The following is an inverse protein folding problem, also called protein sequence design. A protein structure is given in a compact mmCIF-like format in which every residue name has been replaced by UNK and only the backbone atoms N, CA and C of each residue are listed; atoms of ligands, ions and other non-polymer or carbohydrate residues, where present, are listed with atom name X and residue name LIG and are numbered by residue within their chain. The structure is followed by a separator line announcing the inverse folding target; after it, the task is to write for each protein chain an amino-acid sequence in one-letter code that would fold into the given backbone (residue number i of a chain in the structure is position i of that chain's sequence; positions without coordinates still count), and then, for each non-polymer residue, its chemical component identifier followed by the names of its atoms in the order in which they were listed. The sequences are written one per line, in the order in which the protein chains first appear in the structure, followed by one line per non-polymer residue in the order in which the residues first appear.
data_IF_765396260269
#
_entry.id   IF_765396260269
#
_cell.length_a   1.000
_cell.length_b   1.000
_cell.length_c   1.000
_cell.angle_alpha   90.00
_cell.angle_beta   90.00
_cell.angle_gamma   90.00
#
_symmetry.space_group_name_H-M   'P 1'
#
loop_
_entity.id
_entity.type
_entity.pdbx_description
1 polymer ?
#
# COMPACT_ATOMS: atom_id res chain seq x y z
N UNK A 1 42.05 -45.18 -1.68
CA UNK A 1 42.21 -43.63 -1.85
C UNK A 1 40.79 -43.60 -2.45
N UNK A 2 39.77 -43.23 -1.64
CA UNK A 2 38.44 -42.40 -2.30
C UNK A 2 38.39 -41.23 -2.89
N UNK A 3 38.40 -40.85 -3.70
CA UNK A 3 38.24 -39.22 -4.34
C UNK A 3 36.69 -38.87 -4.07
N UNK A 4 36.89 -37.78 -2.90
CA UNK A 4 35.58 -37.45 -2.83
C UNK A 4 35.02 -36.17 -3.80
N UNK A 5 33.70 -36.35 -4.74
CA UNK A 5 33.26 -35.24 -5.55
C UNK A 5 32.95 -34.38 -4.42
N UNK A 6 33.36 -32.72 -4.73
CA UNK A 6 33.03 -31.81 -4.21
C UNK A 6 31.64 -31.21 -4.92
N UNK A 7 30.53 -31.30 -5.26
CA UNK A 7 29.63 -30.65 -5.60
C UNK A 7 29.35 -28.88 -5.21
N UNK A 8 29.75 -28.31 -5.89
CA UNK A 8 29.80 -27.03 -5.42
C UNK A 8 28.45 -26.42 -5.55
N UNK A 9 26.96 -26.15 -4.49
CA UNK A 9 25.76 -25.72 -4.91
C UNK A 9 25.95 -24.21 -5.45
N UNK A 10 25.59 -23.79 -6.13
CA UNK A 10 25.35 -22.64 -6.66
C UNK A 10 23.70 -21.70 -6.04
N UNK A 11 23.82 -21.32 -4.71
CA UNK A 11 22.83 -20.32 -4.17
C UNK A 11 23.07 -19.60 -5.12
N UNK A 12 21.96 -19.64 -6.44
CA UNK A 12 21.12 -18.42 -7.19
C UNK A 12 20.62 -17.98 -6.00
N UNK A 13 20.90 -16.79 -5.35
CA UNK A 13 20.07 -15.69 -4.45
C UNK A 13 19.01 -15.17 -5.43
N UNK A 14 18.00 -15.98 -6.26
CA UNK A 14 16.76 -15.17 -6.81
C UNK A 14 16.10 -14.00 -5.61
N UNK A 15 17.25 -12.88 -6.00
CA UNK A 15 16.07 -12.03 -4.98
C UNK A 15 14.50 -11.57 -5.55
N UNK A 16 13.59 -12.05 -4.92
CA UNK A 16 12.13 -11.66 -5.20
C UNK A 16 12.38 -10.29 -5.18
N UNK A 17 12.47 -9.80 -6.05
CA UNK A 17 12.10 -8.19 -6.13
C UNK A 17 10.64 -8.23 -5.65
N UNK A 18 10.93 -8.00 -4.09
CA UNK A 18 9.76 -7.39 -3.82
C UNK A 18 9.23 -5.83 -4.71
N UNK A 19 7.83 -6.49 -4.68
CA UNK A 19 7.03 -4.92 -5.55
C UNK A 19 7.00 -4.03 -4.41
N UNK A 20 7.33 -3.01 -4.82
CA UNK A 20 7.28 -1.98 -3.47
C UNK A 20 5.80 -1.52 -3.55
N UNK A 21 5.05 -1.29 -2.62
CA UNK A 21 3.88 -0.93 -1.97
C UNK A 21 4.14 0.08 -1.41
N UNK A 22 2.92 1.22 -1.48
CA UNK A 22 3.02 2.80 -0.93
C UNK A 22 2.83 3.04 0.12
N UNK A 23 2.62 1.67 1.25
CA UNK A 23 2.47 1.80 2.68
C UNK A 23 3.93 1.81 3.02
N UNK A 24 3.32 2.39 4.60
CA UNK A 24 4.87 2.26 5.43
C UNK A 24 6.04 3.22 5.00
N UNK A 25 5.22 4.46 4.27
CA UNK A 25 6.71 5.13 3.61
C UNK A 25 7.81 5.09 4.10
N UNK A 26 8.60 5.14 5.38
CA UNK A 26 9.14 5.39 6.50
C UNK A 26 9.76 4.16 6.78
N UNK A 27 9.17 2.72 6.89
CA UNK A 27 9.98 2.00 7.01
C UNK A 27 9.64 1.75 8.70
N UNK A 28 8.56 2.51 9.46
CA UNK A 28 8.24 2.20 10.94
C UNK A 28 7.59 1.66 11.10
N UNK A 29 7.28 0.23 10.73
CA UNK A 29 5.91 -0.49 11.17
C UNK A 29 4.53 -0.04 10.77
N UNK A 30 4.46 1.21 10.31
CA UNK A 30 2.69 1.50 10.05
C UNK A 30 2.62 0.65 8.75
N UNK A 31 2.33 -0.17 8.94
CA UNK A 31 1.97 -1.47 8.42
C UNK A 31 0.61 -2.68 8.49
N UNK A 32 0.08 -2.30 9.34
CA UNK A 32 -0.62 -2.91 9.93
C UNK A 32 -2.48 -3.01 10.07
N UNK A 33 -3.12 -3.77 9.82
CA UNK A 33 -4.41 -3.32 10.44
C UNK A 33 -5.04 -4.66 11.40
N UNK A 34 -6.13 -4.58 11.89
CA UNK A 34 -6.42 -5.27 13.05
C UNK A 34 -7.58 -5.81 13.05
N UNK A 35 -7.99 -7.58 12.75
CA UNK A 35 -9.52 -7.70 13.15
C UNK A 35 -9.40 -8.62 14.15
N UNK A 36 -10.17 -8.33 15.60
CA UNK A 36 -10.58 -9.26 16.50
C UNK A 36 -10.22 -10.99 15.98
N UNK A 37 -10.85 -11.40 14.94
CA UNK A 37 -11.33 -12.77 15.08
C UNK A 37 -10.01 -13.32 14.28
N UNK A 38 -8.67 -12.50 13.63
CA UNK A 38 -7.55 -12.84 13.14
C UNK A 38 -6.23 -12.48 13.16
N UNK A 39 -6.47 -11.50 14.34
CA UNK A 39 -5.31 -10.31 14.89
C UNK A 39 -4.93 -9.58 13.76
N UNK A 40 -3.64 -9.64 13.77
CA UNK A 40 -2.57 -8.40 13.04
C UNK A 40 -2.59 -9.01 11.89
N UNK A 41 -3.20 -8.14 10.73
CA UNK A 41 -3.00 -7.93 9.35
C UNK A 41 -2.28 -7.25 8.68
N UNK A 42 -1.18 -7.70 7.83
CA UNK A 42 0.19 -6.75 7.01
C UNK A 42 -0.56 -6.24 5.69
N UNK A 43 -0.16 -5.11 5.29
CA UNK A 43 -1.05 -4.44 4.55
C UNK A 43 0.33 -3.99 3.48
N UNK A 44 1.52 -4.56 4.51
CA UNK A 44 3.01 -4.27 3.24
C UNK A 44 3.31 -5.67 2.57
N UNK A 45 2.36 -6.55 2.96
CA UNK A 45 2.67 -7.59 2.55
C UNK A 45 3.78 -8.14 1.40
N UNK A 46 4.94 -9.14 1.94
CA UNK A 46 6.09 -8.87 1.05
C UNK A 46 5.57 -9.43 -0.36
N UNK A 47 6.17 -8.31 -1.16
CA UNK A 47 6.27 -8.43 -2.61
C UNK A 47 4.90 -8.33 -3.26
N UNK A 48 3.91 -8.66 -2.99
CA UNK A 48 2.20 -7.68 -3.47
C UNK A 48 1.42 -6.78 -2.45
N UNK A 49 2.19 -6.18 -2.03
CA UNK A 49 1.43 -5.39 -0.79
C UNK A 49 0.46 -4.42 -1.28
N UNK A 50 -0.73 -3.71 -0.26
CA UNK A 50 -1.51 -3.09 -0.67
C UNK A 50 -0.26 -1.86 -1.61
N UNK A 51 -1.65 -1.41 -2.46
CA UNK A 51 -1.29 -0.29 -2.99
C UNK A 51 -2.34 0.58 -3.58
N UNK A 52 -2.16 1.88 -3.30
CA UNK A 52 -3.40 3.29 -2.79
C UNK A 52 -2.95 3.68 -4.23
N UNK A 53 -4.10 4.28 -4.84
CA UNK A 53 -4.33 5.03 -6.41
C UNK A 53 -5.34 5.76 -5.43
N UNK A 54 -5.69 7.00 -6.18
CA UNK A 54 -6.70 8.15 -6.12
C UNK A 54 -7.98 7.58 -6.62
N UNK A 55 -7.53 6.34 -7.84
CA UNK A 55 -9.15 5.31 -7.99
C UNK A 55 -9.10 3.97 -7.67
N UNK A 56 -8.57 3.85 -6.89
CA UNK A 56 -8.66 2.36 -6.47
C UNK A 56 -7.63 1.83 -5.70
N UNK A 57 -7.64 0.57 -4.64
CA UNK A 57 -6.78 -0.05 -3.63
C UNK A 57 -6.39 -1.01 -4.34
N UNK A 58 -5.33 -1.92 -4.93
CA UNK A 58 -4.55 -3.09 -5.26
C UNK A 58 -3.74 -3.84 -4.64
N UNK A 59 -3.04 -4.86 -5.43
CA UNK A 59 -2.26 -5.44 -4.39
C UNK A 59 -3.26 -6.63 -3.00
N UNK A 60 -2.26 -6.72 -2.26
CA UNK A 60 -2.79 -8.16 -1.13
C UNK A 60 -2.26 -7.29 0.31
N UNK A 61 -3.07 -8.04 1.14
CA UNK A 61 -3.01 -8.18 2.43
C UNK A 61 -2.44 -9.67 2.80
N UNK A 62 -1.89 -9.84 3.83
CA UNK A 62 -1.54 -10.95 4.49
C UNK A 62 -1.45 -10.91 6.01
N UNK A 63 -2.59 -12.29 6.33
CA UNK A 63 -2.10 -12.85 7.53
C UNK A 63 -2.07 -14.40 8.01
N UNK A 64 -1.13 -14.58 8.69
CA UNK A 64 -0.72 -16.16 8.84
C UNK A 64 -2.37 -16.96 9.17
N UNK A 65 -2.93 -16.61 9.97
CA UNK A 65 -4.70 -17.09 9.87
C UNK A 65 -5.60 -17.26 8.82
N UNK A 66 -5.30 -16.05 7.74
CA UNK A 66 -6.22 -15.76 6.60
C UNK A 66 -5.96 -16.16 5.06
N UNK A 67 -4.30 -16.14 5.48
CA UNK A 67 -3.83 -16.21 4.17
C UNK A 67 -3.91 -14.78 3.36
N UNK A 68 -3.85 -14.71 1.98
CA UNK A 68 -4.29 -13.24 1.06
C UNK A 68 -5.47 -13.15 1.21
N UNK A 69 -5.40 -11.50 1.37
CA UNK A 69 -6.72 -11.13 0.70
C UNK A 69 -5.89 -10.13 -0.35
N UNK A 70 -7.19 -10.33 -1.39
CA UNK A 70 -6.82 -9.82 -2.80
C UNK A 70 -8.20 -8.35 -2.70
N UNK A 71 -7.28 -7.42 -2.59
CA UNK A 71 -7.79 -6.41 -2.87
C UNK A 71 -8.78 -5.65 -3.52
N UNK A 72 -8.16 -5.99 -4.91
CA UNK A 72 -8.66 -5.93 -6.30
C UNK A 72 -8.92 -7.08 -7.14
N UNK A 73 -9.51 -7.55 -7.38
CA UNK A 73 -9.79 -9.12 -7.62
C UNK A 73 -10.07 -9.30 -8.95
N UNK A 74 -9.98 -9.62 -10.04
CA UNK A 74 -10.96 -9.96 -11.52
C UNK A 74 -12.38 -10.16 -11.26
N UNK A 75 -12.98 -9.23 -11.41
CA UNK A 75 -14.36 -9.35 -11.83
C UNK A 75 -15.24 -8.74 -12.69
N UNK A 76 -16.19 -8.90 -13.20
CA UNK A 76 -16.94 -8.05 -14.03
C UNK A 76 -18.20 -7.03 -13.05
N UNK A 77 -18.37 -7.84 -12.07
CA UNK A 77 -19.21 -7.25 -10.55
C UNK A 77 -18.44 -6.22 -10.46
N UNK A 78 -19.67 -4.83 -10.74
CA UNK A 78 -19.05 -3.26 -10.42
C UNK A 78 -18.66 -2.96 -8.87
N UNK A 79 -19.04 -4.00 -8.25
CA UNK A 79 -19.40 -3.89 -6.75
C UNK A 79 -17.56 -4.59 -6.18
N UNK A 80 -17.02 -5.41 -7.02
CA UNK A 80 -15.76 -5.76 -6.81
C UNK A 80 -14.16 -4.85 -6.93
N UNK A 81 -13.89 -5.26 -6.27
CA UNK A 81 -12.23 -4.19 -6.03
C UNK A 81 -12.89 -3.45 -5.33
N UNK A 82 -11.80 -2.78 -4.63
CA UNK A 82 -12.19 -1.85 -3.50
C UNK A 82 -11.63 -0.57 -4.26
N UNK A 83 -11.90 0.40 -3.96
CA UNK A 83 -12.12 1.83 -4.87
C UNK A 83 -11.86 2.92 -3.73
N UNK A 84 -11.07 3.97 -4.67
CA UNK A 84 -11.06 4.91 -3.87
C UNK A 84 -11.91 6.14 -4.52
N UNK A 85 -12.19 7.35 -3.83
CA UNK A 85 -13.41 8.15 -4.86
C UNK A 85 -12.43 9.61 -4.95
N UNK A 86 -10.69 9.38 -4.65
CA UNK A 86 -9.89 10.14 -4.73
C UNK A 86 -10.09 11.46 -3.51
N UNK A 87 -10.68 11.24 -3.05
CA UNK A 87 -11.01 12.08 -1.50
C UNK A 87 -10.56 10.80 -0.26
N UNK A 88 -10.12 9.69 -0.83
CA UNK A 88 -9.54 9.11 0.09
C UNK A 88 -10.91 8.42 0.94
N UNK A 89 -12.41 8.15 0.12
CA UNK A 89 -13.31 7.60 1.07
C UNK A 89 -13.09 5.89 0.59
N UNK A 90 -12.97 4.98 1.07
CA UNK A 90 -12.40 3.44 0.32
C UNK A 90 -14.25 3.10 0.31
N UNK A 91 -14.33 2.14 -0.87
CA UNK A 91 -15.56 1.17 -0.66
C UNK A 91 -15.41 -0.24 -1.48
N UNK A 92 -16.48 -0.67 -1.70
CA UNK A 92 -16.49 -2.10 -2.45
C UNK A 92 -15.74 -3.06 -1.95
N UNK A 93 -15.55 -4.24 -2.70
CA UNK A 93 -15.41 -5.50 -1.71
C UNK A 93 -13.60 -6.13 -2.41
N UNK A 94 -13.29 -6.48 -1.04
CA UNK A 94 -11.71 -7.47 -1.07
C UNK A 94 -12.01 -9.24 -1.13
N UNK A 95 -11.51 -9.83 -1.32
CA UNK A 95 -11.65 -11.34 -1.26
C UNK A 95 -10.36 -11.77 -0.26
N UNK A 96 -11.02 -12.25 0.55
CA UNK A 96 -9.84 -12.92 1.58
C UNK A 96 -9.84 -14.86 0.94
N UNK A 97 -9.01 -15.48 0.67
CA UNK A 97 -9.14 -17.17 0.46
C UNK A 97 -9.69 -17.69 1.17
N UNK A 98 -9.56 -17.72 2.46
CA UNK A 98 -9.79 -18.50 3.72
C UNK A 98 -11.18 -17.98 4.76
N UNK A 99 -12.18 -16.32 3.73
CA UNK A 99 -12.79 -15.96 4.67
C UNK A 99 -13.38 -15.17 3.90
N UNK A 100 -13.64 -15.15 2.63
CA UNK A 100 -14.67 -14.56 1.58
C UNK A 100 -14.51 -13.09 1.51
N UNK A 101 -15.50 -12.77 1.15
CA UNK A 101 -16.04 -10.58 0.80
C UNK A 101 -15.58 -10.25 2.13
N UNK A 102 -15.07 -9.13 1.39
CA UNK A 102 -14.74 -7.64 3.02
C UNK A 102 -15.61 -7.05 2.00
N UNK A 103 -15.94 -6.07 2.52
CA UNK A 103 -16.50 -4.86 2.03
C UNK A 103 -16.14 -3.80 3.12
N UNK A 104 -16.21 -3.09 2.18
CA UNK A 104 -14.76 -1.49 2.47
C UNK A 104 -15.71 -0.39 3.07
N UNK A 105 -17.02 -0.30 2.74
CA UNK A 105 -17.61 0.79 3.27
C UNK A 105 -19.20 -0.11 3.49
N UNK A 106 -19.31 -0.99 4.81
CA UNK A 106 -20.23 -1.97 5.59
C UNK A 106 -21.17 -0.56 5.91
N UNK A 107 -22.30 -1.06 5.63
CA UNK A 107 -23.50 -0.46 5.70
C UNK A 107 -24.04 -1.49 7.10
N UNK A 108 -24.33 -0.66 8.64
CA UNK A 108 -24.91 -1.34 9.60
C UNK A 108 -26.27 -0.78 10.07
N UNK A 109 -27.63 -1.73 9.88
CA UNK A 109 -28.69 -1.28 10.04
C UNK A 109 -28.73 -0.26 11.07
N UNK A 110 -29.59 0.30 11.06
CA UNK A 110 -30.13 1.22 12.22
C UNK A 110 -28.98 2.07 12.95
N UNK A 111 -27.85 1.84 12.47
CA UNK A 111 -26.60 2.72 12.94
C UNK A 111 -26.29 3.86 12.02
N UNK A 112 -26.33 5.23 12.73
CA UNK A 112 -25.63 6.32 12.32
C UNK A 112 -23.86 6.67 12.12
N UNK A 113 -23.34 5.86 12.46
CA UNK A 113 -22.23 5.74 12.28
C UNK A 113 -21.57 5.36 11.26
N UNK A 114 -20.70 6.28 10.14
CA UNK A 114 -19.95 6.13 9.40
C UNK A 114 -18.98 4.80 9.37
N UNK A 115 -19.16 3.55 9.34
CA UNK A 115 -17.63 2.69 9.02
C UNK A 115 -17.13 2.65 8.25
N UNK A 116 -16.97 3.34 7.24
CA UNK A 116 -16.58 2.87 6.33
C UNK A 116 -14.87 3.17 6.39
N UNK A 117 -14.05 2.73 5.27
CA UNK A 117 -12.12 2.77 5.78
C UNK A 117 -12.22 4.04 4.95
N UNK A 118 -11.11 4.62 5.36
CA UNK A 118 -11.00 6.25 5.03
C UNK A 118 -9.51 6.79 5.02
N UNK A 119 -9.09 7.40 4.38
CA UNK A 119 -7.67 7.84 4.00
C UNK A 119 -7.57 9.29 4.08
N UNK A 120 -6.99 9.83 5.10
CA UNK A 120 -6.82 11.46 5.70
C UNK A 120 -5.78 11.74 4.54
N UNK A 121 -5.38 13.34 5.01
CA UNK A 121 -4.82 13.96 3.86
C UNK A 121 -3.32 13.55 4.12
N UNK A 122 -3.02 12.90 5.32
CA UNK A 122 -1.69 12.83 5.83
C UNK A 122 -0.92 11.10 5.61
N UNK A 123 -1.89 10.92 4.93
CA UNK A 123 -2.10 8.97 4.55
C UNK A 123 -1.99 8.13 5.53
N UNK A 124 -3.00 8.67 6.65
CA UNK A 124 -3.59 7.50 7.50
C UNK A 124 -5.08 7.12 7.45
N UNK A 125 -4.97 6.01 7.85
CA UNK A 125 -6.55 4.86 7.95
C UNK A 125 -6.90 5.36 8.92
N UNK A 126 -8.61 5.10 8.61
CA UNK A 126 -9.83 5.15 9.76
C UNK A 126 -10.49 4.42 8.99
N UNK A 127 -11.45 4.09 10.07
CA UNK A 127 -12.65 3.22 9.99
C UNK A 127 -12.40 2.19 10.14
N UNK A 128 -13.54 1.31 9.24
CA UNK A 128 -13.75 -0.74 9.64
C UNK A 128 -14.36 -1.01 8.55
N UNK A 129 -13.31 -1.79 8.01
CA UNK A 129 -14.22 -3.31 6.80
C UNK A 129 -14.99 -4.37 7.55
N UNK A 130 -15.60 -5.09 7.12
CA UNK A 130 -16.38 -5.68 8.19
C UNK A 130 -16.60 -7.08 6.52
N UNK A 131 -16.44 -8.58 7.05
CA UNK A 131 -16.54 -9.54 6.30
C UNK A 131 -16.99 -10.87 7.20
N UNK A 132 -17.84 -11.37 6.36
CA UNK A 132 -19.31 -12.40 7.50
C UNK A 132 -18.18 -13.72 8.29
N UNK A 133 -17.37 -14.32 7.58
CA UNK A 133 -15.79 -14.90 8.19
C UNK A 133 -14.96 -14.57 8.93
N UNK A 134 -14.79 -13.11 9.24
CA UNK A 134 -13.68 -12.62 9.79
C UNK A 134 -14.34 -11.27 10.49
N UNK A 135 -15.43 -11.17 10.64
CA UNK A 135 -15.61 -9.78 11.09
C UNK A 135 -15.29 -8.51 10.78
N UNK A 136 -14.84 -7.55 11.83
CA UNK A 136 -14.59 -6.35 11.70
C UNK A 136 -13.07 -6.33 11.86
N UNK A 137 -13.07 -5.47 10.88
CA UNK A 137 -11.36 -5.10 10.56
C UNK A 137 -10.97 -3.65 10.59
N UNK A 138 -10.74 -3.43 11.89
CA UNK A 138 -9.91 -2.17 12.05
C UNK A 138 -9.01 -1.52 11.27
N UNK A 139 -9.18 -0.31 10.55
CA UNK A 139 -8.01 0.37 9.49
C UNK A 139 -7.85 1.79 10.44
N UNK A 140 -8.28 1.79 11.38
CA UNK A 140 -7.87 3.03 12.19
C UNK A 140 -6.41 3.39 12.83
N UNK A 141 -5.53 4.00 12.21
CA UNK A 141 -4.19 4.34 12.51
C UNK A 141 -3.62 4.48 13.96
N UNK A 142 -4.65 5.33 14.05
CA UNK A 142 -4.64 5.76 15.46
C UNK A 142 -4.87 5.30 16.94
N UNK A 143 -6.04 4.11 16.76
CA UNK A 143 -6.09 3.26 17.58
C UNK A 143 -5.14 1.98 17.52
N UNK A 144 -4.72 2.21 16.53
CA UNK A 144 -3.54 0.75 16.32
C UNK A 144 -1.90 1.40 16.87
N UNK A 145 -1.83 2.76 16.56
CA UNK A 145 -0.65 3.03 16.91
C UNK A 145 0.34 2.22 17.82
N UNK A 146 1.57 2.09 17.74
CA UNK A 146 2.51 2.96 16.47
C UNK A 146 2.35 1.77 14.76
N UNK A 147 1.58 1.06 14.70
CA UNK A 147 1.80 -0.23 13.80
C UNK A 147 0.41 0.19 13.00
N UNK A 148 -0.32 1.29 12.98
CA UNK A 148 -1.46 1.23 12.26
C UNK A 148 -0.94 1.55 10.94
N UNK A 149 -1.75 1.24 9.47
CA UNK A 149 -1.29 1.07 8.13
C UNK A 149 -0.79 2.61 8.19
N UNK A 150 -0.17 3.51 7.19
CA UNK A 150 -0.39 4.69 6.50
C UNK A 150 0.09 4.46 4.91
N UNK A 151 0.03 5.39 4.37
CA UNK A 151 -0.42 5.10 2.78
C UNK A 151 0.82 6.81 2.48
N UNK A 152 1.87 6.57 1.53
CA UNK A 152 3.25 7.82 1.26
C UNK A 152 1.73 9.03 0.53
N UNK A 153 1.95 10.08 0.78
CA UNK A 153 1.78 11.20 -0.06
C UNK A 153 2.55 12.17 -0.11
N UNK A 154 2.31 12.72 -1.55
CA UNK A 154 3.28 13.40 -2.26
C UNK A 154 3.36 14.66 -1.13
N UNK A 155 4.20 15.60 -0.12
CA UNK A 155 4.00 16.36 0.47
C UNK A 155 5.19 17.89 0.02
N UNK A 156 4.86 18.62 0.78
CA UNK A 156 5.88 19.36 0.44
C UNK A 156 7.41 19.57 0.91
N UNK A 157 7.52 18.45 1.86
CA UNK A 157 8.96 17.96 2.39
C UNK A 157 9.78 17.42 1.04
N UNK A 158 8.51 16.44 0.08
CA UNK A 158 9.47 16.20 -0.91
C UNK A 158 9.49 17.26 -1.97
N UNK A 159 9.19 17.82 -2.35
CA UNK A 159 9.01 19.33 -2.99
C UNK A 159 10.41 19.73 -2.91
N UNK A 160 11.18 20.02 -1.21
CA UNK A 160 12.23 20.14 -1.08
C UNK A 160 13.19 19.65 -1.46
N UNK A 161 13.02 18.18 -0.75
CA UNK A 161 13.86 17.23 -1.72
C UNK A 161 13.94 17.54 -3.52
N UNK A 162 13.54 17.75 -4.08
CA UNK A 162 12.97 17.57 -5.28
C UNK A 162 14.06 18.89 -6.00
N UNK A 163 13.69 20.34 -5.32
CA UNK A 163 14.13 21.39 -5.42
C UNK A 163 15.66 21.46 -4.61
N UNK A 164 16.16 20.86 -4.18
CA UNK A 164 17.50 20.21 -3.18
C UNK A 164 18.38 19.56 -4.82
N UNK A 165 17.74 19.02 -5.88
CA UNK A 165 18.23 18.00 -6.58
C UNK A 165 18.29 18.75 -7.72
N UNK A 166 17.65 20.17 -8.06
CA UNK A 166 17.29 21.08 -9.36
C UNK A 166 18.65 20.84 -10.06
N UNK A 167 18.55 20.84 -11.34
CA UNK A 167 19.22 21.05 -12.57
C UNK A 167 21.19 20.20 -11.76
N UNK A 168 20.83 19.21 -11.30
CA UNK A 168 21.78 17.87 -11.20
C UNK A 168 21.14 17.12 -12.16
N UNK A 169 22.19 16.01 -12.71
CA UNK A 169 22.56 15.17 -13.68
C UNK A 169 22.96 14.00 -13.06
N UNK A 170 22.47 12.75 -13.69
CA UNK A 170 22.81 11.44 -13.21
C UNK A 170 21.58 10.83 -12.96
N UNK A 171 21.97 9.41 -12.83
CA UNK A 171 21.00 8.49 -12.19
C UNK A 171 20.65 8.15 -10.94
N UNK A 172 21.38 9.00 -10.27
CA UNK A 172 21.36 8.85 -8.66
C UNK A 172 20.37 10.13 -8.02
N UNK A 173 19.66 10.52 -8.80
CA UNK A 173 18.63 11.65 -8.02
C UNK A 173 17.10 11.37 -8.19
N UNK A 174 16.57 11.06 -7.10
CA UNK A 174 15.21 10.85 -7.02
C UNK A 174 14.64 12.08 -7.64
N UNK A 175 14.66 12.91 -7.76
CA UNK A 175 14.17 14.00 -8.52
C UNK A 175 14.32 13.30 -10.10
N UNK A 176 14.50 12.82 -10.71
CA UNK A 176 14.99 12.23 -12.19
C UNK A 176 13.67 11.41 -12.42
N UNK A 177 12.46 11.78 -12.11
CA UNK A 177 11.31 10.98 -12.54
C UNK A 177 11.07 10.68 -13.71
N UNK A 178 11.29 11.07 -14.90
CA UNK A 178 10.80 10.75 -16.28
C UNK A 178 12.20 9.82 -16.57
N UNK A 179 13.51 9.67 -15.68
CA UNK A 179 14.43 8.80 -15.81
C UNK A 179 15.01 9.18 -17.27
N UNK A 180 15.42 10.58 -17.78
CA UNK A 180 16.35 11.23 -18.68
C UNK A 180 17.57 11.27 -18.14
N UNK A 181 18.06 11.24 -16.84
CA UNK A 181 19.23 12.01 -16.36
C UNK A 181 19.21 12.92 -16.03
N UNK A 182 18.12 13.65 -15.96
CA UNK A 182 18.32 15.38 -15.41
C UNK A 182 17.31 15.75 -14.94
N UNK A 183 17.34 16.39 -13.98
CA UNK A 183 16.73 17.15 -12.98
C UNK A 183 16.08 18.25 -13.62
N UNK A 184 14.81 18.13 -14.20
CA UNK A 184 14.40 19.40 -14.99
C UNK A 184 12.78 19.82 -14.89
N UNK A 185 12.78 20.94 -15.90
CA UNK A 185 11.19 21.10 -15.88
C UNK A 185 9.98 19.71 -15.86
N UNK A 186 10.56 18.92 -17.28
CA UNK A 186 9.79 17.73 -17.13
C UNK A 186 9.11 16.78 -15.83
N UNK A 187 10.41 16.78 -15.16
CA UNK A 187 10.19 16.09 -13.67
C UNK A 187 9.44 17.06 -12.70
N UNK A 188 9.44 18.46 -12.89
CA UNK A 188 9.36 19.04 -11.81
C UNK A 188 7.44 19.10 -12.70
N UNK A 189 7.29 18.80 -13.46
CA UNK A 189 5.47 18.64 -14.79
C UNK A 189 5.12 17.06 -13.76
N UNK A 190 6.21 15.88 -14.08
CA UNK A 190 5.78 15.01 -12.93
C UNK A 190 5.50 15.30 -11.62
N UNK A 191 6.25 15.69 -10.51
CA UNK A 191 5.77 15.94 -9.67
C UNK A 191 4.43 16.97 -9.50
N UNK A 192 4.12 17.90 -9.76
CA UNK A 192 3.04 18.51 -9.87
C UNK A 192 1.89 17.79 -10.06
N UNK A 193 2.47 16.79 -10.95
CA UNK A 193 0.88 15.97 -11.43
C UNK A 193 0.24 15.05 -10.15
N UNK A 194 1.08 14.90 -9.08
CA UNK A 194 1.36 13.96 -7.84
C UNK A 194 0.85 15.01 -6.52
N UNK A 195 1.32 16.31 -6.60
CA UNK A 195 0.94 17.04 -5.62
C UNK A 195 0.00 16.74 -4.99
N UNK A 196 -0.30 16.33 -3.52
CA UNK A 196 -1.21 15.86 -2.89
C UNK A 196 -1.72 15.08 -2.73
N UNK A 197 -1.60 14.11 -3.84
CA UNK A 197 -1.96 12.86 -4.31
C UNK A 197 -0.95 11.49 -3.75
N UNK A 198 -1.45 10.37 -3.71
CA UNK A 198 -0.51 9.12 -3.32
C UNK A 198 0.43 8.79 -3.66
N UNK A 199 2.01 8.92 -3.22
CA UNK A 199 3.40 8.57 -3.75
C UNK A 199 2.67 7.47 -4.98
N UNK A 200 3.79 7.35 -5.91
CA UNK A 200 3.93 5.85 -6.78
C UNK A 200 4.43 4.61 -5.96
N UNK A 201 4.76 3.50 -5.80
CA UNK A 201 5.21 2.61 -6.02
C UNK A 201 6.89 3.14 -5.73
N UNK A 202 7.70 2.80 -4.91
CA UNK A 202 9.26 3.18 -5.13
C UNK A 202 9.31 4.70 -5.43
N UNK A 203 8.30 5.79 -4.68
CA UNK A 203 8.48 6.66 -4.43
C UNK A 203 9.73 7.34 -3.56
N UNK A 204 10.90 7.71 -4.26
CA UNK A 204 12.33 8.21 -3.68
C UNK A 204 12.99 9.00 -2.94
N UNK A 205 11.31 10.26 -2.70
CA UNK A 205 11.28 11.65 -2.72
C UNK A 205 11.00 11.17 -1.18
N UNK A 206 10.16 10.54 -0.80
CA UNK A 206 10.17 10.48 0.43
C UNK A 206 10.96 10.29 2.13
#
# INVERSE_FOLDING_TARGET
MRTGLIILMLVMLAGASAWATNIDPYDEEEQYVWSENVGWIDAKANGDGMEVTSGKVMGYLWSSSVGWINLYPRSSDPAVGVKNDGQGNLSGLAWGENVGWINFDPKVPNSKVDYGVKIDADGYFSGWAWGENIGWINFNSASLAPYGARVCIVKLEDLERFASQWLRSGYIYAADLNRDYQVDFADFALFAKLWLDYCPCDWGLK
#
